data_IF_982475341771
#
_entry.id   IF_982475341771
#
_cell.length_a   1.000
_cell.length_b   1.000
_cell.length_c   1.000
_cell.angle_alpha   90.00
_cell.angle_beta   90.00
_cell.angle_gamma   90.00
#
_symmetry.space_group_name_H-M   'P 1'
#
loop_
_entity.id
_entity.type
_entity.pdbx_description
1 polymer ?
#
# COMPACT_ATOMS: atom_id res chain seq x y z
N UNK A 1 48.80 51.58 1.83
CA UNK A 1 49.03 50.25 1.54
C UNK A 1 47.72 49.36 1.32
N UNK A 2 48.02 48.71 0.29
CA UNK A 2 46.69 48.61 -0.97
C UNK A 2 46.12 46.53 0.13
N UNK A 3 45.10 46.77 0.02
CA UNK A 3 44.60 45.37 0.28
C UNK A 3 43.91 44.68 -0.81
N UNK A 4 44.68 43.52 -0.88
CA UNK A 4 44.52 42.93 -2.24
C UNK A 4 43.31 41.94 -2.08
N UNK A 5 41.99 41.96 -2.59
CA UNK A 5 41.15 41.20 -2.70
C UNK A 5 41.21 40.00 -3.59
N UNK A 6 41.23 38.55 -2.43
CA UNK A 6 41.86 37.48 -3.76
C UNK A 6 40.02 36.89 -4.10
N UNK A 7 39.60 37.12 -5.17
CA UNK A 7 38.42 36.80 -5.91
C UNK A 7 38.62 35.39 -6.22
N UNK A 8 38.63 34.38 -5.02
CA UNK A 8 37.70 33.09 -5.73
C UNK A 8 36.95 32.41 -6.45
N UNK A 9 36.98 32.78 -8.00
CA UNK A 9 35.87 32.46 -8.78
C UNK A 9 35.49 31.26 -8.26
N UNK A 10 34.89 30.54 -7.98
CA UNK A 10 33.99 28.99 -8.22
C UNK A 10 33.60 28.74 -9.45
N UNK A 11 33.82 28.18 -10.17
CA UNK A 11 33.47 27.90 -11.38
C UNK A 11 32.74 26.60 -11.28
N UNK A 12 31.42 27.23 -11.23
CA UNK A 12 30.19 26.12 -11.68
C UNK A 12 30.25 25.83 -12.87
N UNK A 13 31.48 24.22 -12.55
CA UNK A 13 30.83 22.88 -13.59
C UNK A 13 30.04 21.96 -13.18
N UNK A 14 28.99 21.72 -13.72
CA UNK A 14 27.55 20.88 -13.46
C UNK A 14 28.69 19.62 -12.58
N UNK A 15 28.48 18.79 -12.41
CA UNK A 15 28.51 17.95 -11.98
C UNK A 15 27.85 16.73 -12.62
N UNK A 16 27.84 16.35 -13.07
CA UNK A 16 27.40 15.21 -14.14
C UNK A 16 27.38 13.82 -13.33
N UNK A 17 26.70 13.47 -12.42
CA UNK A 17 27.28 12.44 -11.75
C UNK A 17 26.48 11.15 -12.96
N UNK A 18 27.87 10.40 -13.23
CA UNK A 18 27.54 9.14 -14.28
C UNK A 18 26.73 8.30 -13.61
N UNK A 19 25.39 8.02 -14.34
CA UNK A 19 24.46 6.97 -13.61
C UNK A 19 25.16 5.72 -13.33
N UNK A 20 24.81 4.96 -12.25
CA UNK A 20 25.45 3.49 -11.60
C UNK A 20 24.89 2.72 -12.84
N UNK A 21 24.81 1.37 -13.16
CA UNK A 21 24.43 0.45 -13.40
C UNK A 21 22.96 -0.13 -12.56
N UNK A 22 23.05 -0.05 -11.42
CA UNK A 22 22.08 -0.13 -10.12
C UNK A 22 20.96 0.69 -10.38
N UNK A 23 21.04 1.82 -10.76
CA UNK A 23 20.35 2.78 -10.54
C UNK A 23 19.78 3.11 -12.35
N UNK A 24 20.51 1.90 -13.28
CA UNK A 24 19.31 1.81 -14.56
C UNK A 24 18.91 0.57 -15.20
N UNK A 25 19.49 -0.13 -13.67
CA UNK A 25 18.34 -1.23 -13.93
C UNK A 25 17.13 -1.44 -12.74
N UNK A 26 17.12 -0.35 -11.88
CA UNK A 26 15.93 -0.20 -11.19
C UNK A 26 14.98 0.83 -12.27
N UNK A 27 15.21 1.59 -12.61
CA UNK A 27 14.73 2.39 -13.47
C UNK A 27 14.03 1.83 -14.76
N UNK A 28 14.90 0.38 -15.18
CA UNK A 28 14.39 -0.26 -16.70
C UNK A 28 13.08 -1.05 -15.96
N UNK A 29 13.29 -1.53 -14.88
CA UNK A 29 12.31 -2.88 -13.75
C UNK A 29 11.06 -1.43 -13.69
N UNK A 30 11.62 -0.69 -13.57
CA UNK A 30 10.04 0.31 -12.75
C UNK A 30 9.59 0.77 -14.02
N UNK A 31 10.24 1.23 -15.06
CA UNK A 31 9.26 0.95 -16.41
C UNK A 31 8.80 -0.22 -16.91
N UNK A 32 9.25 -1.45 -16.93
CA UNK A 32 8.43 -2.36 -17.64
C UNK A 32 7.57 -2.44 -16.37
N UNK A 33 7.69 -2.57 -14.95
CA UNK A 33 6.28 -2.76 -14.72
C UNK A 33 4.85 -1.50 -14.36
N UNK A 34 5.43 -0.28 -14.72
CA UNK A 34 4.81 0.71 -14.78
C UNK A 34 3.91 0.28 -16.07
N UNK A 35 4.58 -0.03 -17.45
CA UNK A 35 3.81 -0.34 -18.70
C UNK A 35 3.46 -1.76 -18.41
N UNK A 36 3.55 -2.53 -17.58
CA UNK A 36 2.77 -3.75 -17.59
C UNK A 36 1.19 -3.89 -16.46
N UNK A 37 1.62 -2.76 -15.76
CA UNK A 37 0.36 -1.78 -15.26
C UNK A 37 -0.88 -1.56 -16.10
N UNK A 38 -0.13 -0.31 -17.60
CA UNK A 38 -1.02 -0.52 -18.34
C UNK A 38 -1.53 -0.95 -19.31
N UNK A 39 -0.63 -2.59 -19.33
CA UNK A 39 -0.92 -3.46 -20.62
C UNK A 39 -2.50 -4.20 -19.25
N UNK A 40 -2.14 -4.75 -18.38
CA UNK A 40 -3.41 -5.32 -17.75
C UNK A 40 -4.26 -4.15 -17.81
N UNK A 41 -4.46 -2.68 -17.73
CA UNK A 41 -5.57 -2.00 -17.34
C UNK A 41 -6.35 -2.00 -18.82
N UNK A 42 -5.69 -2.29 -19.74
CA UNK A 42 -5.97 -2.50 -21.63
C UNK A 42 -6.77 -3.94 -21.57
N UNK A 43 -5.89 -5.16 -20.98
CA UNK A 43 -6.90 -6.68 -20.92
C UNK A 43 -7.83 -6.00 -19.41
N UNK A 44 -7.97 -6.10 -19.09
CA UNK A 44 -9.06 -5.55 -18.39
C UNK A 44 -10.70 -5.23 -18.77
N UNK A 45 -10.20 -3.95 -19.31
CA UNK A 45 -11.19 -3.10 -20.43
C UNK A 45 -11.61 -4.25 -21.50
N UNK A 46 -10.79 -4.82 -22.18
CA UNK A 46 -10.66 -5.52 -23.13
C UNK A 46 -12.15 -6.90 -23.05
N UNK A 47 -11.16 -7.42 -21.76
CA UNK A 47 -12.54 -8.58 -20.95
C UNK A 47 -13.48 -8.13 -20.32
N UNK A 48 -13.88 -6.87 -19.30
CA UNK A 48 -15.01 -6.51 -19.00
C UNK A 48 -14.92 -5.21 -19.17
N UNK A 49 -15.79 -4.88 -20.52
CA UNK A 49 -16.18 -3.40 -21.13
C UNK A 49 -16.98 -2.56 -20.15
N UNK A 50 -16.75 -1.44 -19.30
CA UNK A 50 -17.56 -0.91 -18.79
C UNK A 50 -16.83 -0.58 -17.70
N UNK A 51 -15.73 -1.30 -16.76
CA UNK A 51 -14.93 -1.21 -15.96
C UNK A 51 -13.96 0.03 -15.94
N UNK A 52 -14.15 0.86 -14.94
CA UNK A 52 -13.37 2.40 -15.15
C UNK A 52 -12.11 2.22 -14.33
N UNK A 53 -11.14 2.54 -13.93
CA UNK A 53 -10.14 3.29 -14.16
C UNK A 53 -9.40 3.79 -12.85
N UNK A 54 -8.76 3.33 -11.58
CA UNK A 54 -8.24 4.27 -11.20
C UNK A 54 -6.80 4.27 -10.99
N UNK A 55 -6.33 4.23 -10.20
CA UNK A 55 -4.51 3.83 -9.54
C UNK A 55 -4.14 2.92 -9.95
N UNK A 56 -3.07 2.75 -11.01
CA UNK A 56 -1.88 1.89 -11.40
C UNK A 56 -0.09 1.96 -11.09
N UNK A 57 0.31 2.22 -10.10
CA UNK A 57 1.23 2.37 -9.70
C UNK A 57 2.25 1.46 -9.58
N UNK A 58 3.74 1.08 -10.56
CA UNK A 58 4.41 0.23 -9.63
C UNK A 58 5.13 0.34 -8.77
N UNK A 59 5.62 -0.86 -8.17
CA UNK A 59 5.44 -1.12 -6.73
C UNK A 59 7.41 -1.72 -6.77
N UNK A 60 7.53 -1.82 -5.34
CA UNK A 60 9.41 -2.62 -5.28
C UNK A 60 9.27 -3.66 -6.21
N UNK A 61 8.35 -4.63 -6.20
CA UNK A 61 8.59 -6.07 -6.67
C UNK A 61 7.49 -6.08 -7.77
N UNK A 62 6.59 -4.96 -7.96
CA UNK A 62 5.51 -5.27 -8.84
C UNK A 62 4.96 -4.06 -9.16
N UNK A 63 3.65 -4.32 -9.96
CA UNK A 63 2.40 -3.54 -10.08
C UNK A 63 1.43 -4.15 -9.05
N UNK A 64 0.22 -3.08 -9.36
CA UNK A 64 -0.70 -3.20 -9.19
C UNK A 64 -1.91 -1.91 -10.04
N UNK A 65 -3.21 -2.27 -10.18
CA UNK A 65 -3.80 -1.81 -10.16
C UNK A 65 -5.37 -1.72 -9.83
N UNK A 66 -6.41 -0.45 -9.80
CA UNK A 66 -7.51 -0.41 -8.83
C UNK A 66 -8.63 -0.06 -10.26
N UNK A 67 -9.63 -1.34 -9.99
CA UNK A 67 -10.47 -0.84 -11.02
C UNK A 67 -11.90 -0.41 -10.27
N UNK A 68 -13.12 0.29 -10.52
CA UNK A 68 -14.00 -0.06 -10.85
C UNK A 68 -15.26 -0.89 -11.30
N UNK A 69 -15.47 -1.78 -10.94
CA UNK A 69 -16.49 -2.77 -11.91
C UNK A 69 -17.25 -3.15 -11.24
N UNK A 70 -18.57 -3.68 -11.36
CA UNK A 70 -19.37 -4.49 -11.57
C UNK A 70 -19.19 -6.18 -11.56
N UNK A 71 -18.55 -6.25 -12.03
CA UNK A 71 -17.67 -7.41 -12.54
C UNK A 71 -16.95 -8.20 -10.73
N UNK A 72 -17.19 -8.99 -9.97
CA UNK A 72 -15.99 -9.28 -8.96
C UNK A 72 -15.13 -10.41 -9.54
N UNK A 73 -13.77 -9.90 -9.82
CA UNK A 73 -12.62 -10.33 -10.16
C UNK A 73 -12.28 -11.83 -9.21
N UNK A 74 -11.93 -12.45 -9.75
CA UNK A 74 -11.38 -13.85 -9.17
C UNK A 74 -10.08 -14.57 -9.85
N UNK A 75 -9.75 -14.79 -8.81
CA UNK A 75 -8.09 -16.21 -9.24
C UNK A 75 -8.18 -16.54 -10.77
N UNK A 76 -9.28 -17.17 -11.22
CA UNK A 76 -9.66 -17.94 -12.57
C UNK A 76 -10.05 -16.47 -13.62
N UNK A 77 -10.44 -15.24 -12.92
CA UNK A 77 -10.38 -13.98 -14.33
C UNK A 77 -9.06 -13.86 -14.12
N UNK A 78 -7.89 -13.77 -13.38
CA UNK A 78 -6.31 -13.51 -13.33
C UNK A 78 -6.10 -14.60 -14.06
N UNK A 79 -6.36 -15.74 -14.76
CA UNK A 79 -5.88 -16.94 -15.73
C UNK A 79 -5.90 -15.61 -17.66
N UNK A 80 -7.49 -15.38 -17.08
CA UNK A 80 -8.03 -15.02 -18.49
C UNK A 80 -7.27 -13.70 -18.70
N UNK A 81 -7.02 -12.67 -17.93
CA UNK A 81 -6.68 -11.60 -18.11
C UNK A 81 -5.16 -11.34 -18.16
N UNK A 82 -3.98 -12.53 -17.67
CA UNK A 82 -2.89 -12.69 -17.85
C UNK A 82 -2.81 -12.99 -19.71
N UNK A 83 -3.72 -14.25 -20.03
CA UNK A 83 -3.63 -14.51 -21.42
C UNK A 83 -3.62 -13.85 -22.35
N UNK A 84 -5.00 -12.67 -21.72
CA UNK A 84 -5.05 -11.80 -22.88
C UNK A 84 -4.27 -10.55 -22.79
N UNK A 85 -3.30 -10.54 -21.71
CA UNK A 85 -1.98 -9.03 -22.05
C UNK A 85 -1.44 -9.77 -22.60
N UNK A 86 -0.78 -11.35 -22.59
CA UNK A 86 -0.02 -11.92 -23.77
C UNK A 86 -0.21 -12.15 -25.43
N UNK A 87 -1.50 -11.84 -25.29
CA UNK A 87 -2.35 -11.57 -26.71
C UNK A 87 -1.59 -10.40 -26.87
N UNK A 88 -2.15 -9.30 -25.99
CA UNK A 88 -2.04 -8.03 -26.45
C UNK A 88 0.21 -7.36 -26.66
N UNK A 89 0.53 -7.80 -25.41
CA UNK A 89 2.07 -8.15 -25.67
C UNK A 89 2.78 -8.47 -27.52
N UNK A 90 2.36 -9.42 -27.76
CA UNK A 90 2.36 -9.68 -29.25
C UNK A 90 2.39 -9.07 -30.02
N UNK A 91 1.32 -7.85 -29.94
CA UNK A 91 1.18 -6.54 -30.56
C UNK A 91 1.86 -6.04 -31.22
N UNK A 92 2.83 -5.64 -30.24
CA UNK A 92 4.34 -4.97 -30.03
C UNK A 92 3.98 -3.68 -30.76
N UNK A 93 2.67 -3.55 -29.61
CA UNK A 93 2.17 -1.47 -29.68
C UNK A 93 3.35 -0.98 -29.24
N UNK A 94 3.46 0.41 -29.62
CA UNK A 94 4.24 1.47 -29.13
C UNK A 94 3.68 2.20 -27.63
N UNK A 95 4.41 2.35 -27.00
CA UNK A 95 3.95 3.08 -26.02
C UNK A 95 3.81 4.98 -26.15
N UNK A 96 3.13 5.78 -26.83
CA UNK A 96 3.10 7.07 -27.32
C UNK A 96 2.80 7.84 -26.22
N UNK A 97 3.73 8.69 -25.87
CA UNK A 97 2.92 9.90 -25.20
C UNK A 97 2.83 11.32 -25.61
N UNK A 98 1.71 11.98 -25.00
CA UNK A 98 1.01 13.22 -25.44
C UNK A 98 0.77 13.74 -24.26
N UNK A 99 1.22 15.32 -24.87
CA UNK A 99 0.37 16.44 -23.46
C UNK A 99 -0.80 16.75 -24.15
N UNK A 100 -1.55 17.40 -23.07
CA UNK A 100 -2.74 17.41 -23.20
C UNK A 100 -2.85 18.77 -22.23
N UNK A 101 -4.08 19.24 -22.50
CA UNK A 101 -4.37 20.59 -21.91
C UNK A 101 -5.25 19.57 -20.40
N UNK A 102 -5.53 20.21 -19.34
CA UNK A 102 -6.60 19.94 -18.30
C UNK A 102 -7.61 19.53 -18.53
N UNK A 103 -8.24 21.29 -19.27
CA UNK A 103 -9.66 21.36 -20.17
C UNK A 103 -10.13 20.08 -20.75
N UNK A 104 -9.00 19.20 -22.05
CA UNK A 104 -9.44 18.64 -22.42
C UNK A 104 -8.99 17.45 -21.68
N UNK A 105 -8.39 17.21 -21.15
CA UNK A 105 -7.99 15.72 -20.35
C UNK A 105 -9.36 15.59 -19.27
N UNK A 106 -9.78 16.42 -18.76
CA UNK A 106 -11.47 16.40 -18.04
C UNK A 106 -12.19 16.09 -18.94
N UNK A 107 -12.77 16.95 -20.03
CA UNK A 107 -13.69 16.10 -21.06
C UNK A 107 -13.25 15.05 -21.77
N UNK A 108 -12.46 14.59 -21.86
CA UNK A 108 -11.81 13.15 -22.42
C UNK A 108 -12.38 12.32 -21.06
N UNK A 109 -11.60 12.09 -20.47
CA UNK A 109 -12.32 10.99 -19.00
C UNK A 109 -14.03 11.57 -18.53
N UNK A 110 -14.35 12.41 -18.85
CA UNK A 110 -15.55 12.43 -18.92
C UNK A 110 -16.64 11.97 -20.08
N UNK A 111 -16.26 12.13 -20.90
CA UNK A 111 -16.88 11.78 -21.96
C UNK A 111 -16.76 9.91 -21.95
N UNK A 112 -15.79 9.18 -21.48
CA UNK A 112 -15.05 7.82 -21.16
C UNK A 112 -15.94 7.76 -20.14
N UNK A 113 -16.80 7.90 -19.15
CA UNK A 113 -17.40 7.92 -17.87
C UNK A 113 -15.96 7.31 -16.83
N UNK A 114 -15.00 8.09 -17.03
CA UNK A 114 -13.72 7.11 -16.58
C UNK A 114 -13.76 8.96 -14.85
N UNK A 115 -15.21 8.48 -14.17
CA UNK A 115 -15.00 9.79 -13.51
C UNK A 115 -14.15 10.31 -12.42
N UNK A 116 -13.34 8.89 -12.08
CA UNK A 116 -11.90 8.88 -10.84
C UNK A 116 -10.96 9.38 -11.20
N UNK A 117 -10.58 9.46 -12.60
CA UNK A 117 -9.59 10.07 -13.96
C UNK A 117 -9.80 11.60 -13.67
N UNK A 118 -10.80 11.45 -14.08
CA UNK A 118 -11.56 13.37 -13.83
C UNK A 118 -11.45 14.11 -12.96
N UNK A 119 -11.64 13.80 -11.38
CA UNK A 119 -11.29 14.06 -10.34
C UNK A 119 -10.00 14.13 -10.03
N UNK A 120 -9.38 13.12 -10.38
CA UNK A 120 -7.51 13.45 -10.26
C UNK A 120 -7.07 14.41 -11.05
N UNK A 121 -7.53 14.67 -12.43
CA UNK A 121 -7.20 15.29 -13.03
C UNK A 121 -7.32 16.85 -12.51
N UNK A 122 -8.31 16.84 -11.98
CA UNK A 122 -8.78 18.03 -11.52
C UNK A 122 -7.69 18.68 -10.15
N UNK A 123 -6.99 17.97 -9.46
CA UNK A 123 -6.07 18.11 -8.62
C UNK A 123 -4.89 18.53 -9.27
N UNK A 124 -4.32 18.66 -10.53
CA UNK A 124 -2.81 18.49 -11.03
C UNK A 124 -3.40 19.68 -12.11
N UNK A 125 -1.44 20.11 -11.57
CA UNK A 125 -1.77 21.51 -12.24
C UNK A 125 -1.61 21.62 -13.96
N UNK A 126 -2.12 22.25 -14.59
CA UNK A 126 -2.09 22.41 -15.86
C UNK A 126 -0.66 22.60 -16.80
N UNK A 127 -0.74 22.21 -17.96
CA UNK A 127 0.93 22.34 -18.10
C UNK A 127 1.40 21.14 -17.82
N UNK A 128 1.22 20.40 -16.57
CA UNK A 128 2.10 19.01 -17.06
C UNK A 128 1.23 17.57 -17.23
N UNK A 129 0.35 17.42 -17.71
CA UNK A 129 -0.66 16.50 -17.80
C UNK A 129 -0.02 15.57 -18.91
N UNK A 130 0.17 14.42 -18.85
CA UNK A 130 0.07 14.01 -19.92
C UNK A 130 -0.80 12.59 -20.00
N UNK A 131 -0.56 11.95 -21.06
CA UNK A 131 -1.19 10.67 -21.68
C UNK A 131 -0.52 9.79 -22.22
N UNK A 132 -0.61 8.83 -22.14
CA UNK A 132 0.10 7.16 -22.71
C UNK A 132 -0.97 6.28 -23.48
N UNK A 133 -0.73 6.28 -24.91
CA UNK A 133 -1.53 5.72 -25.72
C UNK A 133 -1.00 4.27 -25.99
N UNK A 134 -1.25 2.94 -26.07
CA UNK A 134 -0.90 2.06 -26.52
C UNK A 134 -1.92 1.33 -27.09
N UNK A 135 -1.76 0.68 -27.47
CA UNK A 135 -2.72 -0.42 -28.65
C UNK A 135 -4.31 -0.41 -28.61
N UNK A 136 -4.41 1.03 -28.42
CA UNK A 136 -6.41 1.71 -28.55
C UNK A 136 -6.52 2.16 -27.10
N UNK A 137 -5.50 1.59 -26.26
CA UNK A 137 -5.83 2.00 -24.70
C UNK A 137 -4.99 3.15 -24.54
N UNK A 138 -5.63 4.21 -23.62
CA UNK A 138 -5.68 5.67 -23.23
C UNK A 138 -5.49 5.95 -21.91
N UNK A 139 -4.15 6.06 -21.22
CA UNK A 139 -4.42 6.11 -19.78
C UNK A 139 -3.48 7.82 -19.35
N UNK A 140 -4.23 8.37 -18.22
CA UNK A 140 -3.63 9.48 -17.65
C UNK A 140 -2.29 8.34 -16.84
N UNK A 141 -0.95 9.22 -17.15
CA UNK A 141 0.48 8.84 -16.43
C UNK A 141 1.26 9.45 -17.41
N UNK A 142 2.35 10.10 -16.12
CA UNK A 142 3.17 10.85 -16.39
C UNK A 142 4.35 10.12 -16.63
N UNK A 143 4.39 8.32 -16.87
CA UNK A 143 5.75 7.46 -17.19
C UNK A 143 6.84 7.57 -16.25
N UNK A 144 7.88 7.41 -16.75
CA UNK A 144 8.09 6.49 -17.68
C UNK A 144 7.75 5.20 -18.12
N UNK A 145 7.48 4.94 -19.53
CA UNK A 145 7.21 3.69 -19.81
C UNK A 145 8.31 3.07 -20.62
N UNK A 146 7.91 1.78 -20.97
CA UNK A 146 8.93 1.48 -22.07
C UNK A 146 8.56 1.94 -23.31
N UNK A 147 9.40 0.99 -24.16
CA UNK A 147 9.17 1.73 -25.78
C UNK A 147 8.06 0.90 -26.20
N UNK A 148 8.06 -0.27 -26.23
CA UNK A 148 6.80 -1.08 -26.61
C UNK A 148 6.40 -2.35 -25.62
N UNK A 149 5.22 -2.69 -25.93
CA UNK A 149 4.37 -4.22 -25.18
C UNK A 149 5.31 -5.28 -25.76
N UNK A 150 6.03 -5.28 -26.68
CA UNK A 150 7.20 -6.27 -26.94
C UNK A 150 8.11 -6.64 -25.75
N UNK A 151 8.00 -5.40 -24.86
CA UNK A 151 9.62 -5.48 -24.11
C UNK A 151 8.76 -6.50 -22.69
N UNK A 152 7.14 -6.61 -22.87
CA UNK A 152 6.61 -6.75 -21.71
C UNK A 152 6.19 -8.67 -21.47
N UNK A 153 7.02 -9.17 -21.65
CA UNK A 153 7.32 -10.79 -21.64
C UNK A 153 6.53 -11.54 -20.55
N UNK A 154 7.45 -11.20 -19.67
CA UNK A 154 8.04 -11.96 -18.21
C UNK A 154 6.95 -10.82 -17.13
N UNK A 155 5.78 -11.30 -16.94
CA UNK A 155 4.70 -10.87 -15.73
C UNK A 155 4.05 -12.17 -15.33
N UNK A 156 3.46 -12.51 -14.11
CA UNK A 156 2.70 -12.92 -13.44
C UNK A 156 1.99 -12.02 -12.75
N UNK A 157 -0.03 -12.48 -12.71
CA UNK A 157 -1.07 -11.89 -12.15
C UNK A 157 -1.13 -12.50 -10.37
N UNK A 158 -0.69 -12.04 -8.98
CA UNK A 158 -0.82 -12.34 -7.94
C UNK A 158 -2.23 -13.19 -7.20
N UNK A 159 -2.86 -11.62 -7.10
CA UNK A 159 -4.07 -11.74 -6.18
C UNK A 159 -4.96 -10.37 -6.57
N UNK A 160 -5.97 -10.72 -5.95
CA UNK A 160 -6.81 -9.45 -5.87
C UNK A 160 -7.49 -9.02 -4.46
N UNK A 161 -7.34 -7.96 -4.08
CA UNK A 161 -7.62 -7.48 -2.81
C UNK A 161 -9.28 -6.02 -2.93
N UNK A 162 -9.36 -5.99 -1.88
CA UNK A 162 -10.72 -4.56 -1.98
C UNK A 162 -9.31 -3.27 -2.01
N UNK A 163 -9.69 -2.50 -2.38
CA UNK A 163 -8.95 -0.77 -2.17
C UNK A 163 -9.94 0.14 -2.01
N UNK A 164 -9.78 1.28 -1.59
CA UNK A 164 -11.09 2.06 -1.86
C UNK A 164 -10.32 3.14 -2.29
N UNK A 165 -10.70 4.44 -2.93
CA UNK A 165 -10.31 5.81 -3.42
C UNK A 165 -9.95 6.25 -2.69
N UNK A 166 -8.56 6.39 -3.07
CA UNK A 166 -7.24 7.38 -2.65
C UNK A 166 -7.28 7.28 -0.71
N UNK A 167 -7.75 5.90 -0.42
CA UNK A 167 -8.05 4.91 0.70
C UNK A 167 -9.09 5.55 1.79
N UNK A 168 -9.78 6.62 1.49
CA UNK A 168 -10.86 7.09 1.95
C UNK A 168 -11.90 5.93 2.26
N UNK A 169 -12.64 5.13 3.38
CA UNK A 169 -13.34 4.26 3.66
C UNK A 169 -14.74 4.54 3.38
N UNK A 170 -15.18 5.89 2.84
CA UNK A 170 -16.38 6.33 2.49
C UNK A 170 -16.47 6.97 1.60
N UNK A 171 -15.22 6.59 0.56
CA UNK A 171 -15.12 6.69 -0.56
C UNK A 171 -15.95 5.14 -1.67
N UNK A 172 -15.47 5.21 -2.94
CA UNK A 172 -15.92 4.40 -3.98
C UNK A 172 -14.67 2.92 -3.99
N UNK A 173 -15.99 1.70 -3.48
CA UNK A 173 -14.93 0.85 -2.99
C UNK A 173 -14.57 0.06 -4.69
N UNK A 174 -13.14 -0.32 -4.78
CA UNK A 174 -12.53 -0.39 -5.97
C UNK A 174 -11.78 -1.63 -5.76
N UNK A 175 -11.41 -2.56 -6.54
CA UNK A 175 -11.15 -4.01 -6.73
C UNK A 175 -9.75 -3.80 -7.38
N UNK A 176 -8.56 -4.34 -6.22
CA UNK A 176 -7.08 -3.75 -6.92
C UNK A 176 -6.50 -5.30 -7.35
N UNK A 177 -5.88 -5.51 -8.46
CA UNK A 177 -5.67 -6.36 -9.27
C UNK A 177 -4.28 -6.41 -9.11
N UNK A 178 -3.03 -7.53 -8.27
CA UNK A 178 -1.48 -7.34 -7.78
C UNK A 178 -0.96 -7.82 -9.25
N UNK A 179 -0.08 -7.58 -9.70
CA UNK A 179 1.48 -8.75 -10.60
C UNK A 179 2.63 -7.92 -10.22
N UNK A 180 3.39 -9.20 -10.50
CA UNK A 180 4.53 -8.96 -10.77
C UNK A 180 5.44 -8.85 -12.59
N UNK A 181 6.00 -8.27 -12.54
CA UNK A 181 7.50 -8.18 -13.73
C UNK A 181 8.28 -7.92 -13.55
N UNK A 182 9.16 -8.70 -14.69
CA UNK A 182 10.76 -8.63 -14.79
C UNK A 182 11.45 -8.64 -15.91
N UNK A 183 12.43 -8.28 -15.76
CA UNK A 183 13.73 -8.29 -17.28
C UNK A 183 13.69 -9.39 -17.76
N UNK A 184 13.94 -10.60 -17.33
CA UNK A 184 14.16 -11.81 -17.69
C UNK A 184 12.90 -12.99 -16.89
N UNK A 185 13.07 -13.82 -17.36
CA UNK A 185 12.55 -15.45 -17.30
C UNK A 185 13.08 -15.79 -16.06
N UNK A 186 14.27 -15.66 -15.80
CA UNK A 186 15.00 -16.47 -14.90
C UNK A 186 14.21 -15.36 -13.96
N UNK A 187 14.76 -14.36 -13.35
CA UNK A 187 14.18 -13.69 -12.06
C UNK A 187 13.03 -13.81 -12.21
N UNK A 188 11.88 -13.48 -13.01
CA UNK A 188 10.24 -13.92 -12.40
C UNK A 188 10.39 -14.75 -11.92
N UNK A 189 11.01 -16.32 -12.30
CA UNK A 189 11.04 -17.25 -11.74
C UNK A 189 11.83 -17.61 -10.62
N UNK A 190 12.87 -16.47 -10.29
CA UNK A 190 13.29 -16.70 -8.69
C UNK A 190 12.26 -16.04 -7.84
N UNK A 191 11.80 -14.91 -8.55
CA UNK A 191 10.75 -14.20 -7.43
C UNK A 191 9.75 -15.27 -7.35
N UNK A 192 9.25 -15.83 -8.09
CA UNK A 192 7.89 -16.66 -7.77
C UNK A 192 8.17 -17.61 -7.33
N UNK A 193 9.30 -18.39 -6.74
CA UNK A 193 10.17 -19.19 -5.77
C UNK A 193 10.28 -19.07 -4.56
N UNK A 194 11.26 -17.22 -4.66
CA UNK A 194 11.03 -16.46 -3.13
C UNK A 194 9.78 -16.29 -2.32
N UNK A 195 8.71 -16.26 -3.26
CA UNK A 195 7.12 -15.68 -2.55
C UNK A 195 6.68 -17.26 -2.23
N UNK A 196 6.93 -18.21 -2.86
CA UNK A 196 6.53 -19.62 -2.49
C UNK A 196 7.46 -19.92 -1.32
N UNK A 197 8.27 -19.70 -0.64
CA UNK A 197 9.45 -20.15 0.23
C UNK A 197 8.83 -19.18 1.13
N UNK A 198 8.73 -18.07 0.78
CA UNK A 198 7.95 -17.25 2.35
C UNK A 198 6.36 -17.80 2.83
N UNK A 199 6.17 -18.06 1.69
CA UNK A 199 4.35 -18.51 1.82
C UNK A 199 4.32 -19.98 3.10
N UNK A 200 5.55 -20.77 3.13
CA UNK A 200 5.67 -21.44 3.95
C UNK A 200 6.41 -21.80 4.93
N UNK A 201 7.09 -20.35 5.18
CA UNK A 201 7.17 -19.92 6.93
C UNK A 201 6.37 -18.78 6.98
N UNK A 202 5.20 -18.60 6.75
CA UNK A 202 3.89 -17.67 7.32
C UNK A 202 3.58 -18.02 8.81
N UNK A 203 3.78 -17.31 9.19
CA UNK A 203 3.41 -17.58 10.87
C UNK A 203 1.90 -17.87 11.18
N UNK A 204 1.13 -17.14 10.28
CA UNK A 204 -0.09 -17.87 10.40
C UNK A 204 -0.47 -19.23 9.61
N UNK A 205 0.53 -19.88 9.25
CA UNK A 205 0.23 -20.96 8.46
C UNK A 205 0.59 -22.12 9.68
N UNK A 206 2.02 -21.29 9.75
CA UNK A 206 3.15 -22.11 10.67
C UNK A 206 2.20 -22.46 12.53
N UNK A 207 1.52 -21.60 12.49
CA UNK A 207 1.09 -21.08 14.19
C UNK A 207 -0.25 -22.17 14.08
N UNK A 208 -0.55 -22.25 13.24
CA UNK A 208 -1.83 -23.11 13.19
C UNK A 208 -1.38 -24.81 13.26
N UNK A 209 -0.53 -25.37 12.18
CA UNK A 209 0.34 -26.42 11.63
C UNK A 209 0.48 -26.95 13.17
N UNK A 210 1.71 -26.19 13.81
CA UNK A 210 2.27 -26.10 14.95
C UNK A 210 1.17 -26.17 16.51
N UNK A 211 0.12 -25.88 16.16
CA UNK A 211 -0.68 -25.44 17.42
C UNK A 211 -0.14 -24.30 18.24
N UNK A 212 -0.01 -23.19 17.93
CA UNK A 212 0.51 -22.37 18.67
C UNK A 212 0.10 -21.07 18.94
N UNK A 213 -0.98 -20.80 18.07
CA UNK A 213 -2.04 -19.99 18.39
C UNK A 213 -3.64 -19.79 18.01
N UNK A 214 -4.54 -19.43 18.31
CA UNK A 214 -5.60 -19.60 16.95
C UNK A 214 -6.45 -18.48 17.09
N UNK A 215 -7.64 -17.48 16.76
CA UNK A 215 -8.73 -16.51 16.83
C UNK A 215 -9.95 -17.33 16.99
N UNK A 216 -10.35 -18.02 17.67
CA UNK A 216 -11.68 -18.43 17.70
C UNK A 216 -12.52 -17.03 17.67
N UNK A 217 -13.62 -16.87 16.69
CA UNK A 217 -14.53 -16.01 16.46
C UNK A 217 -15.37 -15.13 18.01
N UNK A 218 -15.51 -16.23 18.75
CA UNK A 218 -15.82 -15.43 20.04
C UNK A 218 -14.86 -14.39 20.60
N UNK A 219 -13.93 -15.01 20.31
CA UNK A 219 -12.68 -13.47 20.79
C UNK A 219 -12.62 -12.42 20.40
N UNK A 220 -13.05 -12.07 19.13
CA UNK A 220 -13.31 -10.99 18.54
C UNK A 220 -12.00 -10.93 17.34
N UNK A 221 -12.06 -9.71 16.37
CA UNK A 221 -11.09 -10.13 15.16
C UNK A 221 -9.57 -9.34 16.07
N UNK A 222 -8.25 -9.80 16.12
CA UNK A 222 -7.40 -9.38 16.40
C UNK A 222 -6.93 -9.87 17.76
N UNK A 223 -7.31 -10.59 18.07
CA UNK A 223 -7.60 -11.25 19.69
C UNK A 223 -6.89 -12.47 19.59
N UNK A 224 -5.61 -13.34 19.63
CA UNK A 224 -5.45 -14.50 19.39
C UNK A 224 -5.06 -15.10 20.73
N UNK A 225 -5.73 -16.23 20.81
CA UNK A 225 -5.63 -17.23 22.10
C UNK A 225 -4.46 -18.02 22.01
N UNK A 226 -3.64 -17.96 22.66
CA UNK A 226 -1.98 -18.38 22.93
C UNK A 226 -2.16 -20.08 23.01
N UNK A 227 -1.88 -20.74 22.44
CA UNK A 227 -2.67 -22.12 22.74
C UNK A 227 -1.04 -22.90 23.57
N UNK A 228 -1.30 -23.69 24.80
CA UNK A 228 -0.24 -24.10 25.17
C UNK A 228 1.63 -24.20 25.06
N UNK A 229 1.40 -24.40 23.64
CA UNK A 229 2.98 -24.53 23.14
C UNK A 229 3.36 -22.89 22.89
N UNK A 230 2.40 -22.43 22.30
CA UNK A 230 2.65 -20.72 21.86
C UNK A 230 2.82 -20.29 22.92
N UNK A 231 1.67 -20.27 23.98
CA UNK A 231 2.46 -19.78 25.73
C UNK A 231 3.86 -19.90 26.11
N UNK A 232 3.75 -21.34 26.09
CA UNK A 232 5.00 -21.45 26.63
C UNK A 232 6.62 -20.65 25.90
N UNK A 233 6.21 -20.94 24.42
CA UNK A 233 7.47 -20.05 23.95
C UNK A 233 7.54 -18.61 24.15
N UNK A 234 6.08 -18.08 24.32
CA UNK A 234 5.73 -16.52 24.91
C UNK A 234 6.54 -15.86 26.27
N UNK A 235 6.26 -17.22 27.08
CA UNK A 235 6.66 -16.99 28.74
C UNK A 235 7.91 -17.28 28.47
N UNK A 236 8.81 -17.84 27.84
CA UNK A 236 10.47 -18.10 27.60
C UNK A 236 10.82 -17.11 27.08
N UNK A 237 10.61 -16.26 26.06
CA UNK A 237 10.68 -14.59 25.84
C UNK A 237 11.21 -13.95 26.66
N UNK A 238 9.47 -13.43 27.63
CA UNK A 238 9.40 -12.55 28.67
C UNK A 238 9.97 -12.91 29.20
N UNK A 239 10.64 -14.03 30.14
CA UNK A 239 11.43 -14.50 30.77
C UNK A 239 12.71 -14.21 30.88
N UNK A 240 13.13 -14.38 29.74
CA UNK A 240 14.60 -13.98 29.11
C UNK A 240 14.74 -12.42 29.01
N UNK A 241 13.79 -12.13 28.46
CA UNK A 241 14.01 -10.21 28.29
C UNK A 241 13.80 -9.23 29.66
N UNK A 242 13.48 -10.02 30.48
CA UNK A 242 13.32 -9.69 32.07
C UNK A 242 14.31 -9.98 33.22
N UNK A 243 14.93 -11.11 32.56
CA UNK A 243 16.97 -11.41 33.25
C UNK A 243 17.50 -10.16 32.64
N UNK A 244 17.44 -10.15 31.09
CA UNK A 244 18.21 -9.18 30.52
C UNK A 244 17.86 -7.55 31.45
N UNK A 245 16.69 -7.09 31.41
CA UNK A 245 16.40 -5.89 32.34
C UNK A 245 17.21 -6.07 33.69
N UNK A 246 17.16 -7.01 34.51
CA UNK A 246 17.59 -7.12 35.97
C UNK A 246 18.90 -7.01 35.99
N UNK A 247 19.78 -7.94 35.00
CA UNK A 247 20.71 -8.02 35.05
C UNK A 247 22.18 -6.91 34.59
N UNK A 248 21.14 -6.23 33.73
CA UNK A 248 22.19 -5.12 32.17
C UNK A 248 22.81 -5.42 31.47
N UNK A 249 22.52 -6.80 30.59
CA UNK A 249 23.12 -7.57 30.12
C UNK A 249 23.24 -7.65 28.91
N UNK A 250 22.45 -6.34 28.44
CA UNK A 250 22.01 -5.58 26.90
C UNK A 250 22.94 -4.71 26.64
N UNK A 251 24.55 -3.89 27.18
CA UNK A 251 25.21 -4.06 27.55
C UNK A 251 25.94 -2.21 28.29
N UNK A 252 24.94 -2.49 28.89
CA UNK A 252 24.54 -1.72 30.21
C UNK A 252 24.66 -1.93 31.86
N UNK A 253 25.61 -2.71 32.13
CA UNK A 253 25.72 -3.14 33.55
C UNK A 253 25.13 -2.85 34.72
N UNK A 254 25.49 -1.32 34.98
CA UNK A 254 25.30 -0.45 35.31
C UNK A 254 23.59 0.42 35.57
N UNK A 255 23.23 -0.19 34.43
CA UNK A 255 21.50 0.13 34.32
C UNK A 255 20.60 -0.86 34.46
N UNK A 256 19.98 -1.21 35.74
CA UNK A 256 18.83 -2.32 35.80
C UNK A 256 17.41 -1.58 36.06
N UNK A 257 16.49 -2.48 35.40
CA UNK A 257 14.94 -2.01 35.73
C UNK A 257 14.60 -2.48 36.86
N UNK A 258 13.59 -1.88 37.34
CA UNK A 258 12.63 -2.50 38.45
C UNK A 258 11.45 -2.67 38.01
N UNK A 259 10.76 -4.06 38.97
CA UNK A 259 9.59 -4.06 38.08
C UNK A 259 8.80 -3.54 38.68
N UNK A 260 7.48 -3.05 37.95
CA UNK A 260 6.38 -2.15 38.43
C UNK A 260 5.07 -2.85 37.68
N UNK A 261 3.86 -3.03 38.24
CA UNK A 261 2.55 -3.15 37.72
C UNK A 261 1.56 -2.30 37.97
N UNK A 262 0.66 -1.72 36.32
CA UNK A 262 -0.32 -0.73 36.90
C UNK A 262 -1.53 -1.02 35.88
N UNK A 263 -2.46 -0.28 36.34
CA UNK A 263 -3.55 -0.72 36.00
C UNK A 263 -3.78 -0.83 34.05
N UNK A 264 -4.45 -1.92 33.28
CA UNK A 264 -4.77 -1.12 32.01
C UNK A 264 -5.57 -0.35 31.32
N UNK A 265 -6.84 -0.07 32.05
CA UNK A 265 -7.36 1.14 31.90
C UNK A 265 -7.21 1.79 33.20
N UNK A 266 -7.24 3.23 32.75
CA UNK A 266 -7.21 4.68 33.50
C UNK A 266 -8.12 5.62 33.06
N UNK A 267 -8.13 6.54 34.00
CA UNK A 267 -9.24 7.79 34.00
C UNK A 267 -8.80 8.11 32.55
N UNK A 268 -10.08 8.68 32.06
CA UNK A 268 -9.25 9.91 30.54
C UNK A 268 -8.91 10.83 30.95
N UNK A 269 -8.42 11.41 32.64
CA UNK A 269 -7.65 12.81 32.59
C UNK A 269 -6.26 12.51 32.39
N UNK A 270 -5.91 10.96 32.91
CA UNK A 270 -4.87 10.66 32.67
C UNK A 270 -3.96 10.43 30.79
N UNK A 271 -5.00 9.81 29.93
CA UNK A 271 -4.82 10.25 28.87
C UNK A 271 -4.86 11.82 28.23
N UNK A 272 -5.64 12.88 28.67
CA UNK A 272 -5.50 13.90 28.31
C UNK A 272 -3.72 14.32 28.96
N UNK A 273 -3.71 14.70 30.07
CA UNK A 273 -2.67 14.86 30.87
C UNK A 273 -0.99 14.27 29.56
N UNK A 274 -2.03 13.45 29.39
CA UNK A 274 -0.38 12.83 28.21
C UNK A 274 -0.86 13.04 27.19
N UNK A 275 -1.33 13.77 26.47
CA UNK A 275 -1.65 14.23 25.38
C UNK A 275 -1.72 12.78 24.39
N UNK A 276 -2.31 11.88 24.66
CA UNK A 276 -2.62 10.64 24.42
C UNK A 276 -4.02 10.72 23.72
N UNK A 277 -5.18 11.53 24.57
CA UNK A 277 -6.32 11.36 23.99
C UNK A 277 -6.21 12.01 22.98
N UNK A 278 -6.47 13.20 22.51
CA UNK A 278 -6.13 14.16 21.30
C UNK A 278 -5.66 13.57 20.13
N UNK A 279 -4.09 12.81 20.34
CA UNK A 279 -3.56 12.30 18.98
C UNK A 279 -3.88 10.53 18.83
N UNK A 280 -4.17 10.01 19.64
CA UNK A 280 -4.58 8.82 19.60
C UNK A 280 -6.01 7.91 19.77
N UNK A 281 -7.10 9.16 20.24
CA UNK A 281 -8.57 8.69 20.29
C UNK A 281 -8.98 7.91 19.30
N UNK A 282 -8.85 7.91 18.31
CA UNK A 282 -9.15 6.89 16.90
C UNK A 282 -8.79 5.52 16.95
N UNK A 283 -8.01 5.19 18.05
CA UNK A 283 -6.65 4.01 18.03
C UNK A 283 -6.87 3.36 19.42
N UNK A 284 -7.77 4.38 19.84
CA UNK A 284 -8.04 3.47 21.51
C UNK A 284 -9.50 2.69 22.09
N UNK A 285 -9.35 1.74 22.74
CA UNK A 285 -10.68 1.00 22.85
C UNK A 285 -11.46 2.01 24.47
N UNK A 286 -12.64 3.07 23.95
CA UNK A 286 -13.39 3.36 24.65
C UNK A 286 -14.29 2.76 25.75
N UNK A 287 -13.99 2.46 26.78
CA UNK A 287 -14.75 2.05 27.94
C UNK A 287 -15.74 3.25 28.55
N UNK A 288 -17.25 2.71 28.59
CA UNK A 288 -18.40 3.65 29.11
C UNK A 288 -19.14 2.86 30.92
N UNK A 289 -19.10 3.89 31.79
CA UNK A 289 -19.82 3.55 32.78
C UNK A 289 -20.96 3.80 33.08
N UNK A 290 -21.91 2.36 33.29
CA UNK A 290 -23.49 2.61 33.57
C UNK A 290 -23.92 3.88 34.47
N UNK A 291 -22.78 3.55 35.60
CA UNK A 291 -23.37 4.41 37.09
C UNK A 291 -22.36 5.73 36.75
N UNK A 292 -22.99 6.70 37.07
CA UNK A 292 -22.81 7.80 37.81
C UNK A 292 -20.84 7.74 38.74
N UNK A 293 -20.70 7.05 39.07
CA UNK A 293 -19.78 6.67 39.54
C UNK A 293 -18.21 6.56 39.13
N UNK A 294 -17.83 8.05 38.94
CA UNK A 294 -16.79 8.41 38.33
C UNK A 294 -15.31 7.50 38.33
N UNK A 295 -15.54 6.51 37.80
CA UNK A 295 -13.86 5.78 37.96
C UNK A 295 -13.77 5.46 36.37
N UNK A 296 -13.42 6.52 35.77
CA UNK A 296 -12.73 6.36 34.44
C UNK A 296 -13.32 5.81 33.35
N UNK A 297 -14.39 6.24 32.74
CA UNK A 297 -14.76 5.95 31.82
C UNK A 297 -15.48 7.39 31.47
N UNK A 298 -15.32 8.00 30.08
CA UNK A 298 -15.79 8.46 29.69
C UNK A 298 -17.37 8.68 29.83
N UNK A 299 -18.14 9.90 30.37
CA UNK A 299 -19.76 9.58 30.30
C UNK A 299 -20.02 10.11 29.16
N UNK A 300 -21.37 9.39 28.71
CA UNK A 300 -21.57 9.52 27.39
C UNK A 300 -22.38 10.73 27.54
N UNK A 301 -22.44 11.88 27.44
CA UNK A 301 -22.77 12.90 26.47
C UNK A 301 -24.06 12.57 25.95
N UNK A 302 -25.18 13.22 26.73
CA UNK A 302 -26.42 13.54 26.60
C UNK A 302 -27.13 14.06 25.00
N UNK A 303 -25.80 14.85 24.31
CA UNK A 303 -26.44 15.70 23.78
C UNK A 303 -26.45 15.49 22.09
N UNK A 304 -26.92 13.95 21.91
CA UNK A 304 -27.61 13.48 20.71
C UNK A 304 -28.46 12.96 20.71
N UNK A 305 -29.24 12.86 21.85
CA UNK A 305 -30.69 12.35 21.46
C UNK A 305 -31.67 13.08 22.04
N UNK A 306 -31.80 14.34 21.44
CA UNK A 306 -32.88 14.72 21.44
C UNK A 306 -33.62 15.33 19.59
N UNK A 307 -34.59 14.29 19.63
CA UNK A 307 -35.60 14.76 18.29
C UNK A 307 -34.96 14.34 17.27
N UNK A 308 -35.77 13.32 16.19
CA UNK A 308 -36.30 13.79 15.31
C UNK A 308 -37.32 11.79 14.78
N UNK A 309 -38.10 11.40 16.06
CA UNK A 309 -38.89 10.61 15.08
C UNK A 309 -40.35 10.93 15.38
N UNK A 310 -41.01 11.01 14.05
CA UNK A 310 -41.98 11.61 13.68
C UNK A 310 -43.30 12.64 13.78
N UNK A 311 -43.42 13.04 12.39
CA UNK A 311 -44.45 13.33 11.51
C UNK A 311 -44.05 13.02 9.98
#
# INVERSE_FOLDING_TARGET
MGAVVCHIRAANMPIIAKKTERDEREERLYRIRHSTAHLMAEAVQNLFPGTKLAFGPPVQDGFYYDFDAEHRFTDDDLKKIEAKMRELAKKKSPFVRKSISKAEAVQLFSKQGEKLKAEHVETLTDGEITLYESGGFVDLCAGPHVDSTADLEHFKLTNVSGSYWRGDENRERLQRIYGTAWDTKDELKAHLARIEEAKKRDHRTLGKELRLFDFPELAGPGLPFYLPKGARVLQQLKDWMWQLHISGDYGHPDKTYEPLTTPHILRTDAWKTSGHLENYRENMFMVYSLDELDQGLLTRDEDGAEGKEKA
#
